data_IF_189841039645
#
_entry.id   IF_189841039645
#
_cell.length_a   1.000
_cell.length_b   1.000
_cell.length_c   1.000
_cell.angle_alpha   90.00
_cell.angle_beta   90.00
_cell.angle_gamma   90.00
#
_symmetry.space_group_name_H-M   'P 1'
#
loop_
_entity.id
_entity.type
_entity.pdbx_description
1 polymer ?
#
# COMPACT_ATOMS: atom_id res chain seq x y z
N UNK A 1 -1.13 25.38 -55.10
CA UNK A 1 -1.83 24.51 -53.67
C UNK A 1 -0.94 24.24 -52.49
N UNK A 2 -1.14 25.25 -51.94
CA UNK A 2 -0.22 24.78 -50.76
C UNK A 2 -1.25 24.30 -49.07
N UNK A 3 -1.16 23.33 -48.40
CA UNK A 3 -2.04 22.96 -47.94
C UNK A 3 -1.71 23.98 -46.40
N UNK A 4 -3.10 24.23 -45.88
CA UNK A 4 -3.02 25.23 -44.91
C UNK A 4 -3.12 23.99 -43.72
N UNK A 5 -1.60 24.14 -43.18
CA UNK A 5 -1.68 23.86 -41.41
C UNK A 5 -2.66 24.00 -40.44
N UNK A 6 -2.90 23.31 -40.30
CA UNK A 6 -3.83 24.09 -38.58
C UNK A 6 -3.18 24.24 -37.72
N UNK A 7 -3.23 25.44 -36.77
CA UNK A 7 -2.13 26.14 -35.73
C UNK A 7 -3.51 25.32 -34.76
N UNK A 8 -3.38 24.20 -34.34
CA UNK A 8 -4.17 23.80 -32.81
C UNK A 8 -2.74 23.55 -31.65
N UNK A 9 -3.42 25.61 -31.32
CA UNK A 9 -2.81 25.43 -29.84
C UNK A 9 -3.57 24.59 -28.88
N UNK A 10 -3.15 23.27 -28.85
CA UNK A 10 -3.70 22.56 -27.46
C UNK A 10 -2.74 22.76 -26.09
N UNK A 11 -3.17 23.80 -25.39
CA UNK A 11 -2.29 23.81 -23.96
C UNK A 11 -2.61 22.68 -23.19
N UNK A 12 -1.81 21.81 -23.43
CA UNK A 12 -1.82 20.84 -22.57
C UNK A 12 -1.25 21.31 -21.06
N UNK A 13 -2.17 21.39 -20.12
CA UNK A 13 -1.98 21.37 -18.86
C UNK A 13 -1.21 20.67 -18.32
N UNK A 14 0.25 20.44 -18.34
CA UNK A 14 0.97 19.71 -17.47
C UNK A 14 0.08 19.17 -16.29
N UNK A 15 -0.51 18.56 -15.78
CA UNK A 15 -0.69 18.47 -13.93
C UNK A 15 0.14 17.97 -13.57
N UNK A 16 1.17 18.80 -13.53
CA UNK A 16 2.23 18.64 -12.11
C UNK A 16 1.74 18.40 -10.75
N UNK A 17 1.24 16.96 -10.86
CA UNK A 17 0.54 16.60 -9.33
C UNK A 17 1.65 16.36 -8.60
N UNK A 18 2.88 17.21 -8.20
CA UNK A 18 3.72 17.34 -7.60
C UNK A 18 2.94 16.75 -5.86
N UNK A 19 3.58 15.82 -5.64
CA UNK A 19 3.91 15.27 -4.38
C UNK A 19 5.43 14.78 -4.04
N UNK A 20 6.41 16.21 -3.67
CA UNK A 20 7.81 15.59 -3.39
C UNK A 20 7.59 14.44 -2.71
N UNK A 21 8.49 13.83 -3.32
CA UNK A 21 9.41 12.66 -2.46
C UNK A 21 10.46 13.52 -2.23
N UNK A 22 10.34 14.29 -1.45
CA UNK A 22 11.35 15.41 -0.34
C UNK A 22 11.18 15.57 0.92
N UNK A 23 11.95 14.74 1.45
CA UNK A 23 12.80 14.44 3.05
C UNK A 23 13.01 12.93 3.05
N UNK A 24 12.66 11.77 2.97
CA UNK A 24 13.31 10.63 3.01
C UNK A 24 15.01 10.22 2.58
N UNK A 25 15.52 11.42 2.09
CA UNK A 25 16.77 10.76 1.17
C UNK A 25 18.06 11.18 2.33
N UNK A 26 17.92 11.44 3.66
CA UNK A 26 18.83 11.71 4.64
C UNK A 26 18.54 11.17 5.91
N UNK A 27 18.59 9.80 5.81
CA UNK A 27 19.08 8.52 6.33
C UNK A 27 19.55 7.78 5.61
N UNK A 28 20.63 7.30 4.83
CA UNK A 28 21.83 6.92 3.97
C UNK A 28 22.41 5.90 5.81
N UNK A 29 21.92 4.68 5.71
CA UNK A 29 22.75 4.23 6.76
C UNK A 29 22.01 2.63 8.32
N UNK A 30 20.89 3.40 7.94
CA UNK A 30 19.98 2.64 8.84
C UNK A 30 19.06 1.45 8.13
N UNK A 31 19.43 0.39 8.28
CA UNK A 31 18.18 -0.92 7.51
C UNK A 31 16.94 -1.09 8.70
N UNK A 32 16.34 0.51 8.58
CA UNK A 32 15.06 -0.06 9.26
C UNK A 32 14.12 1.02 8.35
N UNK A 33 13.10 0.10 8.27
CA UNK A 33 11.84 0.06 7.34
C UNK A 33 11.37 1.34 8.16
N UNK A 34 10.39 2.22 7.83
CA UNK A 34 10.05 3.32 7.83
C UNK A 34 7.98 3.00 8.26
N UNK A 35 7.73 3.40 9.71
CA UNK A 35 6.41 2.64 9.92
C UNK A 35 5.37 3.99 9.71
N UNK A 36 4.13 3.56 9.38
CA UNK A 36 3.37 4.57 9.20
C UNK A 36 3.28 5.51 10.88
N UNK A 37 3.59 5.36 11.56
CA UNK A 37 3.76 6.41 12.60
C UNK A 37 4.91 7.11 12.15
N UNK A 38 6.16 7.11 11.88
CA UNK A 38 6.79 7.66 11.50
C UNK A 38 6.35 8.82 10.73
N UNK A 39 6.12 8.07 9.04
CA UNK A 39 5.39 9.08 8.38
C UNK A 39 4.36 10.27 8.72
N UNK A 40 3.33 9.65 9.65
CA UNK A 40 2.57 10.54 9.44
C UNK A 40 2.66 11.89 10.87
N UNK A 41 4.23 11.49 11.59
CA UNK A 41 4.27 12.39 12.28
C UNK A 41 5.53 13.74 11.50
N UNK A 42 5.54 13.37 10.15
CA UNK A 42 6.40 14.13 9.60
C UNK A 42 5.58 15.46 9.40
N UNK A 43 5.72 16.61 9.51
CA UNK A 43 5.32 18.03 9.76
C UNK A 43 5.30 18.06 8.04
N UNK A 44 5.44 17.75 6.40
CA UNK A 44 5.40 17.62 5.39
C UNK A 44 3.66 16.99 5.36
N UNK A 45 3.57 15.61 5.60
CA UNK A 45 2.67 14.51 5.44
C UNK A 45 1.28 15.34 4.81
N UNK A 46 0.94 15.71 3.90
CA UNK A 46 -0.33 16.71 3.51
C UNK A 46 -1.60 15.98 3.74
N UNK A 47 -1.84 14.49 3.76
CA UNK A 47 -2.60 13.43 3.41
C UNK A 47 -2.95 12.74 5.25
N UNK A 48 -2.50 13.18 6.15
CA UNK A 48 -2.88 12.70 7.24
C UNK A 48 -4.14 12.47 7.82
N UNK A 49 -5.12 13.29 7.35
CA UNK A 49 -6.18 12.81 7.81
C UNK A 49 -7.28 11.68 6.74
N UNK A 50 -6.26 11.24 5.91
CA UNK A 50 -6.49 10.23 4.79
C UNK A 50 -6.96 8.79 5.91
N UNK A 51 -5.84 9.01 6.79
CA UNK A 51 -5.52 7.79 8.14
C UNK A 51 -5.97 8.04 9.32
N UNK A 52 -6.19 9.51 9.33
CA UNK A 52 -6.19 9.44 11.29
C UNK A 52 -7.89 9.89 11.39
N UNK A 53 -8.49 9.84 10.26
CA UNK A 53 -9.94 9.96 10.34
C UNK A 53 -10.51 9.12 11.38
N UNK A 54 -11.46 8.99 12.57
CA UNK A 54 -12.19 8.07 13.41
C UNK A 54 -12.71 7.04 12.53
N UNK A 55 -12.34 6.02 13.26
CA UNK A 55 -12.61 4.15 13.01
C UNK A 55 -11.84 4.07 11.88
N UNK A 56 -10.57 4.76 11.57
CA UNK A 56 -10.33 4.05 10.62
C UNK A 56 -8.80 3.25 11.25
N UNK A 57 -8.29 1.76 10.70
CA UNK A 57 -7.29 0.98 10.93
C UNK A 57 -6.04 1.99 11.24
N UNK A 58 -5.83 3.14 10.54
CA UNK A 58 -4.56 3.64 10.87
C UNK A 58 -4.59 4.83 11.67
N UNK A 59 -5.67 4.98 12.33
CA UNK A 59 -6.39 6.03 13.16
C UNK A 59 -6.17 6.02 14.76
N UNK A 60 -5.84 4.54 15.07
CA UNK A 60 -5.10 3.41 16.00
C UNK A 60 -3.46 3.94 16.40
N UNK A 61 -2.73 5.10 16.91
CA UNK A 61 -1.34 4.78 17.11
C UNK A 61 -0.95 3.77 17.17
N UNK A 62 -1.49 2.51 17.61
CA UNK A 62 -0.61 1.32 18.31
C UNK A 62 -0.49 0.73 17.49
N UNK A 63 -1.57 0.76 16.11
CA UNK A 63 -1.37 0.52 14.59
C UNK A 63 -0.44 0.71 13.90
N UNK A 64 -0.20 2.17 13.89
CA UNK A 64 0.72 3.12 13.16
C UNK A 64 2.19 2.67 13.55
N UNK A 65 2.42 2.20 14.55
CA UNK A 65 3.71 1.50 14.99
C UNK A 65 4.48 0.45 14.40
N UNK A 66 2.97 -0.50 14.21
CA UNK A 66 3.58 -1.93 13.34
C UNK A 66 3.38 -1.52 11.81
N UNK A 67 2.73 -0.87 11.21
CA UNK A 67 2.11 -0.83 9.88
C UNK A 67 4.01 -0.25 9.06
N UNK A 68 3.89 -0.56 7.94
CA UNK A 68 5.00 -0.35 7.38
C UNK A 68 4.03 1.07 6.03
N UNK A 69 4.69 1.92 6.04
CA UNK A 69 4.32 3.34 5.13
C UNK A 69 4.55 2.55 3.85
N UNK A 70 3.91 3.69 3.03
CA UNK A 70 3.32 3.40 1.74
C UNK A 70 4.28 4.54 1.00
N UNK A 71 5.82 4.79 1.49
CA UNK A 71 6.90 5.36 0.76
C UNK A 71 8.16 4.96 -0.03
N UNK A 72 8.67 5.52 -0.81
CA UNK A 72 9.53 5.29 -1.67
C UNK A 72 10.85 4.55 -0.69
N UNK A 73 11.17 5.03 0.63
CA UNK A 73 12.08 4.65 1.48
C UNK A 73 12.01 3.00 1.53
N UNK A 74 10.65 2.86 1.63
CA UNK A 74 10.50 0.69 2.19
C UNK A 74 10.28 0.31 0.73
N UNK A 75 10.86 0.76 -0.25
CA UNK A 75 10.66 0.16 -1.74
C UNK A 75 11.23 -1.44 -1.59
N UNK A 76 12.84 -1.91 -1.33
CA UNK A 76 13.11 -2.71 -0.81
C UNK A 76 12.80 -3.69 0.26
N UNK A 77 11.93 -2.93 1.48
CA UNK A 77 11.01 -3.89 2.43
C UNK A 77 9.80 -4.56 1.34
N UNK A 78 8.97 -3.62 0.48
CA UNK A 78 7.71 -4.54 0.30
C UNK A 78 8.06 -5.57 -1.18
N UNK A 79 9.41 -4.81 -1.75
CA UNK A 79 9.86 -6.00 -2.67
C UNK A 79 10.46 -7.45 -1.97
N UNK A 80 11.07 -6.91 -1.25
CA UNK A 80 11.43 -8.34 -0.03
C UNK A 80 10.36 -8.92 0.48
N UNK A 81 9.27 -8.20 0.56
CA UNK A 81 8.44 -8.79 1.70
C UNK A 81 7.32 -9.95 0.76
N UNK A 82 6.90 -8.91 -0.72
CA UNK A 82 6.62 -10.02 -1.91
C UNK A 82 7.15 -11.15 -2.60
N UNK A 83 8.66 -10.77 -2.44
CA UNK A 83 9.45 -11.93 -3.05
C UNK A 83 9.55 -13.30 -1.94
N UNK A 84 9.22 -13.24 -0.54
CA UNK A 84 9.47 -13.80 0.34
C UNK A 84 8.51 -14.92 0.37
N UNK A 85 6.96 -14.48 -0.36
CA UNK A 85 5.72 -15.05 -0.26
C UNK A 85 5.24 -15.30 -1.45
N UNK A 86 5.65 -15.01 -2.66
CA UNK A 86 4.99 -14.83 -4.38
C UNK A 86 5.59 -16.31 -4.58
N UNK A 87 4.90 -16.51 -5.74
CA UNK A 87 4.11 -17.77 -5.65
C UNK A 87 3.81 -18.23 -7.18
N UNK A 88 4.66 -18.60 -7.91
CA UNK A 88 3.83 -18.65 -9.52
C UNK A 88 2.24 -18.55 -9.95
N UNK A 89 1.79 -18.10 -10.59
CA UNK A 89 0.03 -17.78 -10.63
C UNK A 89 -0.91 -19.17 -10.96
N UNK A 90 0.09 -20.30 -11.46
CA UNK A 90 -0.40 -21.42 -12.19
C UNK A 90 1.14 -22.08 -12.41
N UNK A 91 0.12 -23.23 -13.14
CA UNK A 91 2.08 -24.23 -13.88
C UNK A 91 2.80 -22.98 -14.67
N UNK A 92 2.39 -21.71 -15.16
CA UNK A 92 3.14 -20.60 -16.01
C UNK A 92 4.42 -20.01 -14.91
N UNK A 93 5.49 -21.20 -14.72
CA UNK A 93 6.33 -19.72 -14.21
C UNK A 93 6.94 -18.25 -14.27
N UNK A 94 6.11 -18.02 -15.08
CA UNK A 94 6.71 -16.67 -15.65
C UNK A 94 6.00 -15.60 -14.92
N UNK A 95 4.58 -15.37 -14.16
CA UNK A 95 3.99 -15.06 -13.59
C UNK A 95 3.76 -15.34 -11.86
N UNK A 96 4.04 -14.35 -11.12
CA UNK A 96 4.56 -14.70 -9.94
C UNK A 96 3.53 -13.55 -9.25
N UNK A 97 2.66 -14.06 -8.04
CA UNK A 97 1.63 -13.15 -7.27
C UNK A 97 1.76 -14.13 -5.84
N UNK A 98 0.54 -13.59 -4.99
CA UNK A 98 0.39 -14.01 -3.96
C UNK A 98 -0.79 -15.02 -3.59
N UNK A 99 -0.65 -15.04 -4.82
CA UNK A 99 -2.61 -16.30 -4.81
C UNK A 99 -2.52 -17.82 -3.85
N UNK A 100 -1.37 -18.19 -4.06
CA UNK A 100 -1.29 -19.15 -2.73
C UNK A 100 -0.77 -19.07 -1.14
N UNK A 101 -0.35 -17.85 -1.41
CA UNK A 101 0.09 -17.55 0.48
C UNK A 101 -1.02 -15.83 0.90
N UNK A 102 -2.31 -16.21 0.12
CA UNK A 102 -3.00 -15.12 0.83
C UNK A 102 -4.18 -15.37 0.43
N UNK A 103 -5.19 -15.42 1.73
CA UNK A 103 -6.69 -16.19 2.15
C UNK A 103 -7.51 -14.65 1.52
N UNK A 104 -7.37 -13.60 1.06
CA UNK A 104 -7.82 -13.04 0.84
C UNK A 104 -7.51 -12.37 -0.97
N UNK A 105 -8.78 -12.60 -1.89
CA UNK A 105 -8.93 -11.99 -3.43
C UNK A 105 -8.11 -11.05 -3.75
N UNK A 106 -8.40 -9.60 -2.53
CA UNK A 106 -7.80 -8.55 -2.60
C UNK A 106 -6.01 -8.90 -2.57
N UNK A 107 -5.31 -9.30 -1.67
CA UNK A 107 -3.60 -9.89 -1.72
C UNK A 107 -3.11 -10.94 -3.01
N UNK A 108 -4.51 -11.89 -3.27
CA UNK A 108 -4.30 -12.60 -4.39
C UNK A 108 -3.82 -12.03 -5.43
N UNK A 109 -4.22 -10.73 -5.98
CA UNK A 109 -4.39 -10.41 -6.92
C UNK A 109 -2.73 -9.70 -7.08
N UNK A 110 -2.27 -9.33 -5.87
CA UNK A 110 -0.94 -8.63 -5.78
C UNK A 110 0.21 -9.59 -7.01
N UNK A 111 1.18 -8.70 -7.55
CA UNK A 111 2.12 -8.84 -8.82
C UNK A 111 2.82 -8.67 -8.34
N UNK A 112 3.36 -7.68 -7.36
CA UNK A 112 4.79 -7.06 -7.11
C UNK A 112 4.71 -6.40 -5.75
N UNK A 113 5.68 -6.31 -5.30
CA UNK A 113 6.04 -5.47 -3.53
C UNK A 113 5.44 -4.21 -3.61
N UNK A 114 6.09 -3.20 -4.41
CA UNK A 114 6.34 -2.03 -4.73
C UNK A 114 5.32 -1.03 -6.00
N UNK A 115 5.17 -0.35 -5.99
CA UNK A 115 4.69 0.74 -7.67
C UNK A 115 4.35 2.08 -7.04
N UNK A 116 5.23 3.26 -7.06
CA UNK A 116 4.75 4.25 -7.57
C UNK A 116 3.67 4.80 -8.43
N UNK A 117 3.41 4.05 -9.05
CA UNK A 117 1.92 4.56 -10.39
C UNK A 117 0.78 4.09 -9.44
N UNK A 118 -0.07 5.30 -9.63
CA UNK A 118 -1.65 4.91 -9.38
C UNK A 118 -2.55 3.68 -10.44
N UNK A 119 -2.21 3.55 -11.35
CA UNK A 119 -2.58 2.29 -11.74
C UNK A 119 -2.41 1.15 -11.17
N UNK A 120 -1.58 0.86 -10.61
CA UNK A 120 -1.35 -0.44 -10.01
C UNK A 120 -1.60 -0.24 -8.59
N UNK A 121 -2.73 0.45 -8.35
CA UNK A 121 -3.31 0.37 -6.92
C UNK A 121 -4.00 -1.12 -5.96
N UNK A 122 -4.56 -2.18 -6.76
CA UNK A 122 -4.67 -3.21 -6.22
C UNK A 122 -3.75 -4.31 -6.85
N UNK A 123 -2.29 -4.45 -7.53
CA UNK A 123 -1.44 -4.99 -7.71
C UNK A 123 0.02 -4.86 -7.31
N UNK A 124 0.13 -3.78 -6.37
CA UNK A 124 1.58 -3.52 -5.89
C UNK A 124 1.12 -3.92 -4.47
N UNK A 125 1.87 -4.09 -3.50
CA UNK A 125 1.82 -4.73 -2.08
C UNK A 125 1.52 -3.44 -1.38
N UNK A 126 2.57 -2.55 -1.52
CA UNK A 126 2.67 -1.15 -1.10
C UNK A 126 0.98 -0.45 -0.77
N UNK A 127 0.86 -0.23 -2.09
CA UNK A 127 -0.32 -0.03 -2.67
C UNK A 127 -1.87 -0.74 -1.69
N UNK A 128 -1.83 -1.37 -2.26
CA UNK A 128 -2.67 -2.58 -1.52
C UNK A 128 -3.25 -2.29 0.13
N UNK A 129 -2.16 -2.43 0.44
CA UNK A 129 -1.46 -1.93 2.18
C UNK A 129 -1.93 -0.62 2.52
N UNK A 130 -1.39 0.23 1.90
CA UNK A 130 -1.67 2.16 1.77
C UNK A 130 -3.37 1.86 2.08
N UNK A 131 -4.43 1.24 1.01
CA UNK A 131 -5.68 0.91 1.28
C UNK A 131 -6.17 0.84 1.96
N UNK A 132 -5.79 -0.72 2.78
CA UNK A 132 -6.45 -1.05 3.55
C UNK A 132 -5.87 -0.15 4.97
N UNK A 133 -4.89 0.71 5.28
CA UNK A 133 -4.59 1.99 6.22
C UNK A 133 -6.37 2.85 6.66
N UNK A 134 -6.17 2.90 5.45
CA UNK A 134 -7.80 3.94 4.98
C UNK A 134 -9.08 3.52 5.54
N UNK A 135 -9.26 2.19 5.11
CA UNK A 135 -10.33 1.63 5.36
C UNK A 135 -11.07 1.93 6.65
N UNK A 136 -12.23 1.45 7.34
CA UNK A 136 -12.96 1.59 8.70
C UNK A 136 -12.94 0.27 8.93
N UNK A 137 -12.37 0.16 10.74
CA UNK A 137 -12.41 -1.10 11.53
C UNK A 137 -13.22 -1.91 11.21
N UNK A 138 -14.38 -1.69 11.00
CA UNK A 138 -16.04 -2.37 10.46
C UNK A 138 -15.64 -3.51 9.25
N UNK A 139 -14.67 -2.60 8.42
CA UNK A 139 -14.13 -3.96 7.07
C UNK A 139 -13.66 -5.11 7.78
N UNK A 140 -12.88 -4.96 8.79
CA UNK A 140 -12.26 -6.19 9.89
C UNK A 140 -12.36 -6.97 10.68
N UNK A 141 -13.54 -6.22 11.47
CA UNK A 141 -14.41 -6.73 12.13
C UNK A 141 -15.64 -7.57 11.97
N UNK A 142 -15.83 -8.88 11.61
CA UNK A 142 -16.67 -9.93 11.56
C UNK A 142 -17.74 -10.09 12.47
N UNK A 143 -19.07 -9.93 12.38
CA UNK A 143 -19.89 -10.22 12.89
C UNK A 143 -20.67 -10.89 12.43
N UNK A 144 -21.11 -11.52 11.44
CA UNK A 144 -22.01 -13.09 10.85
C UNK A 144 -21.39 -13.29 9.10
N UNK A 145 -21.50 -14.06 8.79
CA UNK A 145 -21.07 -15.10 7.60
C UNK A 145 -20.24 -14.47 6.92
N UNK A 146 -20.12 -13.42 6.34
CA UNK A 146 -18.96 -12.19 5.43
C UNK A 146 -17.92 -12.53 6.24
N UNK A 147 -17.81 -13.16 7.70
CA UNK A 147 -16.98 -12.45 8.58
C UNK A 147 -15.48 -13.84 8.41
N UNK A 148 -15.54 -14.39 7.64
CA UNK A 148 -14.67 -15.26 7.13
C UNK A 148 -13.72 -14.56 5.65
N UNK A 149 -14.10 -13.74 5.06
CA UNK A 149 -13.67 -12.76 4.33
C UNK A 149 -13.04 -11.91 4.79
N UNK A 150 -13.59 -11.16 5.99
CA UNK A 150 -13.15 -9.68 6.67
C UNK A 150 -11.72 -10.39 7.46
N UNK A 151 -12.06 -11.66 7.93
CA UNK A 151 -10.56 -12.41 8.76
C UNK A 151 -9.61 -12.65 7.78
N UNK A 152 -10.15 -13.10 6.80
CA UNK A 152 -8.72 -13.59 5.33
C UNK A 152 -8.37 -12.17 5.45
N UNK A 153 -8.83 -11.04 5.37
CA UNK A 153 -7.98 -9.72 5.06
C UNK A 153 -7.53 -9.39 5.92
N UNK A 154 -8.20 -9.25 6.71
CA UNK A 154 -7.32 -9.09 8.36
C UNK A 154 -6.22 -9.83 8.38
N UNK A 155 -6.32 -10.89 8.10
CA UNK A 155 -4.67 -12.24 8.17
C UNK A 155 -3.91 -11.42 7.59
N UNK A 156 -4.62 -11.35 6.42
CA UNK A 156 -3.18 -11.02 5.23
C UNK A 156 -2.68 -9.88 5.28
N UNK A 157 -3.58 -8.63 5.95
CA UNK A 157 -2.77 -7.36 6.27
C UNK A 157 -1.76 -7.59 7.42
N UNK A 158 -2.49 -8.16 8.43
CA UNK A 158 -0.94 -8.71 9.36
C UNK A 158 0.44 -9.78 8.98
N UNK A 159 -0.40 -10.14 8.32
CA UNK A 159 1.08 -10.94 7.74
C UNK A 159 1.80 -10.28 6.81
N UNK A 160 1.32 -9.50 5.44
CA UNK A 160 2.02 -8.59 4.97
C UNK A 160 2.45 -6.72 4.95
N UNK A 161 1.65 -6.36 5.70
CA UNK A 161 1.39 -4.76 5.79
C UNK A 161 2.08 -4.31 6.93
N UNK A 162 2.32 -5.29 7.79
CA UNK A 162 3.38 -5.11 9.23
C UNK A 162 4.86 -5.65 9.42
N UNK A 163 5.82 -4.50 10.51
CA UNK A 163 7.05 -4.49 10.44
C UNK A 163 7.24 -6.62 10.57
N UNK A 164 6.69 -7.07 11.72
CA UNK A 164 6.38 -8.20 12.25
C UNK A 164 4.85 -9.23 11.77
N UNK A 165 5.79 -10.42 11.42
CA UNK A 165 4.14 -10.95 10.99
C UNK A 165 3.30 -11.47 11.76
N UNK A 166 1.99 -11.65 11.49
CA UNK A 166 1.03 -12.22 12.22
C UNK A 166 0.79 -11.36 13.65
N UNK A 167 1.43 -9.90 14.04
CA UNK A 167 1.16 -8.58 14.96
C UNK A 167 -0.13 -8.42 14.92
N UNK A 168 -0.98 -8.48 16.05
CA UNK A 168 -1.80 -7.74 16.53
C UNK A 168 -2.01 -6.83 16.31
N UNK A 169 -3.33 -6.10 15.53
CA UNK A 169 -3.97 -4.84 15.11
C UNK A 169 -5.20 -4.98 16.37
N UNK A 170 -5.09 -3.38 16.44
CA UNK A 170 -6.33 -3.03 17.54
C UNK A 170 -7.28 -2.71 16.40
N UNK A 171 -8.64 -3.33 16.51
CA UNK A 171 -9.69 -3.48 15.25
C UNK A 171 -11.02 -3.33 16.35
N UNK A 172 -11.17 -3.20 17.51
CA UNK A 172 -12.22 -3.20 18.15
C UNK A 172 -12.36 -1.07 18.72
#
# INVERSE_FOLDING_TARGET
MTPQTAAGIAAATVAVGGTSVGAYMLAKNGNTTVTLKQFLSDAKTTNKTEYTSENKLASVVKNQEKLVANVSANESWWNSRFDKYKQPKTEDTSVYTLSSSSESTVFQAVEKGYSSENGDANKALNQVCDAAYKKVKTEFQGTDGNDDNKKKYTNDVKKFCTLQENTDLTIS
#
